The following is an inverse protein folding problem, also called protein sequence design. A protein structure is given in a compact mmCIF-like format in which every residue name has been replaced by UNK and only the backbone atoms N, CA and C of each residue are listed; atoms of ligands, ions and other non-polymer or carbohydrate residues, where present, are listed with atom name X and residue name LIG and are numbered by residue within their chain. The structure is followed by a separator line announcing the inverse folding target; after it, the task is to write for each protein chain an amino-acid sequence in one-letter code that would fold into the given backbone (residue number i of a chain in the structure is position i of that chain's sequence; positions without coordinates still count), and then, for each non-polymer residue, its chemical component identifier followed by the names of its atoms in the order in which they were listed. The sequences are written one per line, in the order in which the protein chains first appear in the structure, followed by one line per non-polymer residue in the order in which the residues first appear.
data_IF_991261080799
#
_entry.id   IF_991261080799
#
_cell.length_a   1.000
_cell.length_b   1.000
_cell.length_c   1.000
_cell.angle_alpha   90.00
_cell.angle_beta   90.00
_cell.angle_gamma   90.00
#
_symmetry.space_group_name_H-M   'P 1'
#
loop_
_entity.id
_entity.type
_entity.pdbx_description
1 polymer ?
#
# COMPACT_ATOMS: atom_id res chain seq x y z
N UNK A 1 5.32 5.73 10.96
CA UNK A 1 6.47 4.52 11.27
C UNK A 1 5.75 3.31 10.71
N UNK A 2 6.69 2.31 9.99
CA UNK A 2 6.18 1.27 9.55
C UNK A 2 6.42 0.45 10.43
N UNK A 3 6.83 0.33 11.87
CA UNK A 3 7.13 -0.50 13.11
C UNK A 3 5.46 -1.36 13.33
N UNK A 4 4.48 -0.58 13.15
CA UNK A 4 3.58 -1.20 13.69
C UNK A 4 3.15 -3.25 12.61
N UNK A 5 3.26 -2.56 11.48
CA UNK A 5 3.30 -3.92 10.57
C UNK A 5 4.69 -4.61 10.82
N UNK A 6 6.04 -4.28 11.38
CA UNK A 6 7.31 -5.31 11.54
C UNK A 6 6.37 -5.69 12.82
N UNK A 7 5.89 -5.39 14.13
CA UNK A 7 5.59 -5.78 15.25
C UNK A 7 4.16 -6.91 14.99
N UNK A 8 3.28 -6.22 14.07
CA UNK A 8 1.81 -7.40 13.95
C UNK A 8 3.05 -9.03 13.24
N UNK A 9 3.90 -8.48 12.04
CA UNK A 9 4.57 -9.96 11.47
C UNK A 9 5.07 -10.33 12.77
N UNK A 10 6.18 -10.13 13.68
CA UNK A 10 6.54 -10.53 14.28
C UNK A 10 5.26 -11.31 15.37
N UNK A 11 4.61 -10.44 15.80
CA UNK A 11 3.23 -11.31 16.64
C UNK A 11 2.18 -13.08 15.77
N UNK A 12 2.52 -12.33 14.62
CA UNK A 12 1.93 -13.40 13.81
C UNK A 12 2.81 -14.51 12.80
N UNK A 13 4.11 -14.78 14.13
CA UNK A 13 5.36 -15.63 13.68
C UNK A 13 6.49 -15.32 12.45
N UNK A 14 5.98 -14.20 12.05
CA UNK A 14 7.35 -13.81 11.21
C UNK A 14 8.01 -12.93 11.63
N UNK A 15 9.32 -13.44 11.22
CA UNK A 15 10.67 -12.91 12.08
C UNK A 15 11.37 -12.87 10.80
N UNK A 16 11.39 -13.34 9.81
CA UNK A 16 12.03 -12.86 8.60
C UNK A 16 12.75 -14.11 8.68
N UNK A 17 13.13 -15.63 8.83
CA UNK A 17 13.90 -16.35 9.29
C UNK A 17 13.43 -17.29 8.04
N UNK A 18 14.49 -18.04 7.39
CA UNK A 18 14.01 -19.51 6.25
C UNK A 18 13.19 -20.57 6.49
N UNK A 19 12.14 -20.57 4.95
CA UNK A 19 10.88 -21.16 5.38
C UNK A 19 9.65 -20.64 6.12
N UNK A 20 9.70 -19.34 6.76
CA UNK A 20 8.68 -18.78 7.29
C UNK A 20 7.89 -18.26 6.16
N UNK A 21 6.35 -18.54 6.19
CA UNK A 21 5.35 -18.29 5.51
C UNK A 21 5.12 -16.62 6.18
N UNK A 22 5.03 -15.62 5.00
CA UNK A 22 3.97 -14.17 5.57
C UNK A 22 2.73 -15.07 5.69
N UNK A 23 2.17 -14.31 7.03
CA UNK A 23 1.04 -14.64 7.64
C UNK A 23 -0.15 -13.36 6.63
N UNK A 24 -1.37 -14.05 6.32
CA UNK A 24 -2.18 -13.27 5.05
C UNK A 24 -2.72 -12.08 5.90
N UNK A 25 -2.41 -11.09 5.49
CA UNK A 25 -3.12 -9.79 5.87
C UNK A 25 -4.27 -10.11 5.17
N UNK A 26 -5.16 -9.78 6.13
CA UNK A 26 -6.74 -9.88 6.25
C UNK A 26 -7.15 -8.50 5.85
N UNK A 27 -8.00 -8.48 5.45
CA UNK A 27 -9.00 -7.22 4.83
C UNK A 27 -9.17 -6.46 6.24
N UNK A 28 -9.47 -6.85 6.94
CA UNK A 28 -9.66 -5.95 8.23
C UNK A 28 -8.22 -5.22 8.78
N UNK A 29 -7.10 -6.03 8.79
CA UNK A 29 -5.85 -5.15 8.96
C UNK A 29 -5.53 -4.44 7.80
N UNK A 30 -5.40 -4.72 6.61
CA UNK A 30 -5.00 -3.88 5.43
C UNK A 30 -6.26 -2.52 5.25
N UNK A 31 -7.01 -2.27 6.33
CA UNK A 31 -8.18 -1.35 6.04
C UNK A 31 -7.40 -0.72 7.30
N UNK A 32 -7.13 -1.25 8.75
CA UNK A 32 -6.63 -0.28 9.82
C UNK A 32 -5.33 0.41 9.58
N UNK A 33 -4.33 -0.73 8.67
CA UNK A 33 -3.20 -0.31 8.44
C UNK A 33 -3.30 1.18 7.27
N UNK A 34 -3.98 0.89 6.75
CA UNK A 34 -4.60 1.72 5.46
C UNK A 34 -5.02 3.25 6.22
N UNK A 35 -5.71 3.06 7.30
CA UNK A 35 -6.31 4.69 7.79
C UNK A 35 -5.58 4.86 8.64
N UNK A 36 -4.39 4.21 9.62
CA UNK A 36 -3.72 5.15 10.16
C UNK A 36 -2.44 5.72 8.99
N UNK A 37 -2.24 5.49 7.94
CA UNK A 37 -1.25 6.08 7.12
C UNK A 37 -1.89 7.48 6.53
N UNK A 38 -3.18 7.07 6.14
CA UNK A 38 -4.05 8.15 5.74
C UNK A 38 -3.88 9.26 6.97
N UNK A 39 -4.33 9.09 7.97
CA UNK A 39 -4.66 10.04 9.35
C UNK A 39 -2.96 10.85 9.11
N UNK A 40 -1.88 9.93 9.35
CA UNK A 40 -0.19 10.49 9.33
C UNK A 40 -0.73 11.66 7.80
N UNK A 41 -0.75 10.82 7.48
CA UNK A 41 -0.64 12.56 5.97
C UNK A 41 -1.53 13.04 6.09
N UNK A 42 -2.49 13.24 6.34
CA UNK A 42 -3.82 13.91 6.52
C UNK A 42 -3.29 15.34 7.78
N UNK A 43 -2.71 14.61 9.16
CA UNK A 43 -2.08 15.56 10.07
C UNK A 43 -0.49 16.13 9.47
N UNK A 44 0.32 15.50 8.75
CA UNK A 44 1.70 16.48 8.42
C UNK A 44 1.54 17.19 7.04
N UNK A 45 0.65 16.52 6.20
CA UNK A 45 0.32 17.97 5.26
C UNK A 45 -0.88 18.76 5.47
N UNK A 46 -1.95 18.70 6.18
CA UNK A 46 -3.09 19.23 6.12
C UNK A 46 -4.11 19.54 4.82
N UNK A 47 -3.59 18.34 4.29
CA UNK A 47 -4.42 18.43 3.25
C UNK A 47 -5.21 16.91 3.62
N UNK A 48 -6.68 16.71 2.73
CA UNK A 48 -7.35 15.40 2.70
C UNK A 48 -6.92 14.32 1.61
N UNK A 49 -6.97 13.37 1.83
CA UNK A 49 -6.41 12.25 1.11
C UNK A 49 -7.54 11.67 0.79
N UNK A 50 -7.15 11.94 -0.85
CA UNK A 50 -8.50 11.12 -1.77
C UNK A 50 -7.57 9.80 -2.45
N UNK A 51 -8.18 8.78 -2.14
CA UNK A 51 -8.34 7.75 -2.77
C UNK A 51 -7.94 7.71 -4.41
N UNK A 52 -7.08 7.08 -5.12
CA UNK A 52 -7.23 7.33 -6.55
C UNK A 52 -8.20 6.09 -7.09
N UNK A 53 -9.53 6.95 -8.04
CA UNK A 53 -9.95 5.73 -8.66
C UNK A 53 -9.35 4.62 -9.13
N UNK A 54 -9.90 3.43 -9.13
CA UNK A 54 -9.63 2.44 -9.63
C UNK A 54 -9.81 2.00 -10.95
N UNK A 55 -11.14 3.15 -11.03
CA UNK A 55 -11.73 3.19 -12.88
C UNK A 55 -10.55 3.63 -13.77
N UNK A 56 -9.81 2.14 -14.56
CA UNK A 56 -9.42 2.68 -15.82
C UNK A 56 -8.02 2.40 -15.54
N UNK A 57 -7.43 2.03 -14.30
CA UNK A 57 -6.17 2.25 -14.04
C UNK A 57 -5.02 1.15 -15.14
N UNK A 58 -5.55 0.33 -15.48
CA UNK A 58 -5.01 -0.50 -16.67
C UNK A 58 -4.69 0.25 -18.16
N UNK A 59 -5.79 0.98 -18.80
CA UNK A 59 -6.15 1.70 -19.90
C UNK A 59 -5.32 2.72 -19.43
N UNK A 60 -5.05 3.95 -18.53
CA UNK A 60 -4.12 4.90 -17.92
C UNK A 60 -2.90 4.46 -18.37
N UNK A 61 -2.62 3.32 -17.51
CA UNK A 61 -1.12 2.40 -17.42
C UNK A 61 -0.40 2.57 -18.89
N UNK A 62 -1.40 1.59 -19.76
CA UNK A 62 -1.46 1.56 -21.08
C UNK A 62 -0.97 2.65 -22.32
N UNK A 63 -2.16 3.97 -22.07
CA UNK A 63 -2.24 4.54 -22.57
C UNK A 63 -0.49 5.53 -22.63
N UNK A 64 0.12 5.61 -20.91
CA UNK A 64 1.30 6.05 -20.84
C UNK A 64 2.61 5.65 -21.46
N UNK A 65 2.67 4.26 -21.74
CA UNK A 65 3.35 3.10 -22.06
C UNK A 65 3.64 3.37 -23.53
N UNK A 66 2.10 3.48 -24.17
CA UNK A 66 2.31 3.78 -25.51
C UNK A 66 2.35 5.09 -25.76
N UNK A 67 2.32 6.08 -25.04
CA UNK A 67 2.92 7.34 -25.27
C UNK A 67 4.09 7.28 -25.30
N UNK A 68 4.83 7.07 -24.27
CA UNK A 68 6.04 7.15 -24.26
C UNK A 68 7.16 6.26 -25.02
N UNK A 69 6.53 4.98 -25.77
CA UNK A 69 7.00 4.29 -27.12
C UNK A 69 7.16 5.18 -28.28
N UNK A 70 6.06 6.00 -28.57
CA UNK A 70 5.62 7.42 -29.94
C UNK A 70 6.94 7.76 -29.75
N UNK A 71 7.66 8.41 -28.70
CA UNK A 71 7.98 9.88 -28.14
C UNK A 71 9.63 8.97 -28.31
N UNK A 72 10.04 7.68 -28.49
CA UNK A 72 11.21 7.28 -28.75
C UNK A 72 11.53 6.45 -30.68
#
# INVERSE_FOLDING_TARGET
SKEFVREWLMENGFRGLEGQQIPEMTADFVAQVSARYIELFEKVTGQKFVPASQENAAARIEKNVLEFLKTY
#
